data_IF_175663457816
#
_entry.id   IF_175663457816
#
_cell.length_a   1.000
_cell.length_b   1.000
_cell.length_c   1.000
_cell.angle_alpha   90.00
_cell.angle_beta   90.00
_cell.angle_gamma   90.00
#
_symmetry.space_group_name_H-M   'P 1'
#
loop_
_entity.id
_entity.type
_entity.pdbx_description
1 polymer ?
#
# COMPACT_ATOMS: atom_id res chain seq x y z
N UNK A 1 14.65 -7.11 -4.74
CA UNK A 1 13.87 -7.77 -5.75
C UNK A 1 13.51 -6.37 -6.54
N UNK A 2 13.18 -7.25 -7.78
CA UNK A 2 13.23 -7.15 -9.02
C UNK A 2 11.78 -5.75 -9.33
N UNK A 3 10.88 -6.22 -9.01
CA UNK A 3 9.73 -6.24 -9.08
C UNK A 3 8.77 -6.17 -8.10
N UNK A 4 8.10 -5.36 -7.69
CA UNK A 4 6.75 -5.59 -6.77
C UNK A 4 6.09 -6.43 -7.08
N UNK A 5 5.53 -6.90 -6.01
CA UNK A 5 4.79 -8.27 -5.79
C UNK A 5 3.26 -8.22 -5.32
N UNK A 6 2.11 -9.01 -5.55
CA UNK A 6 0.88 -8.58 -4.86
C UNK A 6 1.12 -9.50 -3.38
N UNK A 7 0.85 -8.78 -1.96
CA UNK A 7 0.96 -9.59 -0.52
C UNK A 7 -0.39 -9.10 -0.30
N UNK A 8 -1.64 -8.88 -0.23
CA UNK A 8 -2.66 -9.46 -0.46
C UNK A 8 -3.69 -8.74 -1.36
N UNK A 9 -4.31 -9.84 -2.15
CA UNK A 9 -5.00 -9.80 -3.25
C UNK A 9 -6.49 -9.52 -2.70
N UNK A 10 -6.91 -8.60 -3.01
CA UNK A 10 -8.67 -8.25 -3.29
C UNK A 10 -9.30 -9.03 -4.42
N UNK A 11 -10.00 -10.38 -3.94
CA UNK A 11 -10.73 -10.44 -4.83
C UNK A 11 -12.14 -11.10 -4.51
N UNK A 12 -13.44 -10.62 -5.56
CA UNK A 12 -14.64 -11.31 -4.65
C UNK A 12 -15.08 -10.70 -3.44
N UNK A 13 -14.78 -9.25 -3.23
CA UNK A 13 -14.67 -8.57 -1.73
C UNK A 13 -14.51 -9.46 -0.46
N UNK A 14 -13.03 -10.53 -0.70
CA UNK A 14 -12.26 -11.11 -0.08
C UNK A 14 -10.78 -10.93 -0.10
N UNK A 15 -10.23 -10.97 1.34
CA UNK A 15 -8.85 -10.22 0.76
C UNK A 15 -8.17 -12.16 1.38
N UNK A 16 -7.12 -11.94 0.81
CA UNK A 16 -6.05 -13.08 0.44
C UNK A 16 -5.03 -13.29 0.19
N UNK A 17 -3.84 -13.57 1.87
CA UNK A 17 -2.58 -13.18 1.41
C UNK A 17 -1.87 -14.26 0.33
N UNK A 18 -1.07 -13.44 -0.38
CA UNK A 18 -0.71 -14.21 -1.62
C UNK A 18 0.92 -14.70 -0.97
N UNK A 19 0.37 -16.47 -1.29
CA UNK A 19 1.72 -17.43 -0.98
C UNK A 19 3.10 -17.25 -1.63
N UNK A 20 3.08 -16.87 -2.55
CA UNK A 20 4.19 -15.99 -3.29
C UNK A 20 4.87 -14.97 -2.49
N UNK A 21 4.15 -13.91 -2.12
CA UNK A 21 4.53 -13.07 -1.23
C UNK A 21 5.10 -12.85 0.37
N UNK A 22 4.78 -14.10 1.01
CA UNK A 22 4.64 -14.84 2.15
C UNK A 22 6.13 -15.55 1.68
N UNK A 23 6.04 -16.02 1.12
CA UNK A 23 7.43 -17.00 0.96
C UNK A 23 8.42 -15.71 0.57
N UNK A 24 8.33 -14.96 -0.36
CA UNK A 24 9.65 -14.25 -0.18
C UNK A 24 9.78 -13.38 0.84
N UNK A 25 8.65 -13.00 1.69
CA UNK A 25 8.91 -12.57 3.24
C UNK A 25 9.78 -13.21 4.30
N UNK A 26 9.53 -14.70 4.29
CA UNK A 26 10.14 -15.84 4.28
C UNK A 26 11.79 -15.71 4.60
N UNK A 27 12.29 -15.25 3.10
CA UNK A 27 13.74 -15.87 2.98
C UNK A 27 14.05 -14.07 3.61
N UNK A 28 13.91 -13.04 4.37
CA UNK A 28 14.34 -11.85 4.59
C UNK A 28 14.88 -12.06 5.81
N UNK A 29 15.87 -12.72 6.29
CA UNK A 29 16.51 -12.85 7.48
C UNK A 29 17.19 -11.19 8.12
N UNK A 30 17.15 -10.03 7.34
CA UNK A 30 17.66 -9.27 7.81
C UNK A 30 16.34 -7.99 9.00
N UNK A 31 16.55 -7.75 9.64
CA UNK A 31 15.74 -6.28 10.10
C UNK A 31 14.90 -5.47 9.03
N UNK A 32 13.42 -5.81 9.27
CA UNK A 32 12.44 -4.57 8.08
C UNK A 32 12.02 -3.26 8.98
N UNK A 33 11.99 -2.81 8.21
CA UNK A 33 11.42 -0.95 7.94
C UNK A 33 10.34 -1.31 6.85
N UNK A 34 9.22 -0.97 7.66
CA UNK A 34 8.16 -1.32 6.62
C UNK A 34 7.25 0.29 6.48
N UNK A 35 7.15 0.70 4.74
CA UNK A 35 6.68 2.22 4.77
C UNK A 35 5.45 1.38 3.87
N UNK A 36 4.27 2.07 4.18
CA UNK A 36 3.14 1.80 3.59
C UNK A 36 2.51 3.09 3.35
N UNK A 37 1.44 3.20 2.00
CA UNK A 37 1.20 4.29 1.62
C UNK A 37 -0.56 4.06 1.50
N UNK A 38 -1.43 5.09 1.67
CA UNK A 38 -2.86 4.98 1.81
C UNK A 38 -3.31 6.31 1.18
N UNK A 39 -4.62 6.15 0.50
CA UNK A 39 -5.09 7.42 0.66
C UNK A 39 -6.02 6.88 -0.84
N UNK A 40 -7.00 8.28 -1.32
CA UNK A 40 -8.15 8.07 -1.94
C UNK A 40 -7.00 7.58 -3.77
N UNK A 41 -8.16 6.81 -4.12
CA UNK A 41 -8.09 6.26 -5.40
C UNK A 41 -7.22 7.90 -6.42
N UNK A 42 -6.20 7.10 -7.40
CA UNK A 42 -5.94 8.50 -8.15
C UNK A 42 -4.95 9.30 -7.65
N UNK A 43 -4.14 9.44 -6.28
CA UNK A 43 -3.37 10.65 -5.87
C UNK A 43 -2.07 10.84 -5.83
N UNK A 44 -1.77 9.62 -6.65
CA UNK A 44 -0.19 9.31 -6.85
C UNK A 44 0.60 8.42 -6.34
N UNK A 45 -0.24 7.64 -5.29
CA UNK A 45 0.49 6.76 -4.11
C UNK A 45 1.72 6.10 -4.91
N UNK A 46 1.25 4.99 -6.08
CA UNK A 46 2.04 3.86 -6.42
C UNK A 46 3.53 5.03 -7.42
N UNK A 47 3.19 6.23 -7.61
CA UNK A 47 4.38 7.04 -7.94
C UNK A 47 5.39 7.55 -7.16
N UNK A 48 4.91 7.88 -5.91
CA UNK A 48 5.53 8.35 -4.74
C UNK A 48 5.73 6.96 -3.93
N UNK A 49 5.48 5.93 -4.05
CA UNK A 49 6.16 4.42 -3.50
C UNK A 49 7.90 4.41 -4.44
N UNK A 50 7.40 4.69 -5.89
CA UNK A 50 8.35 4.22 -6.84
C UNK A 50 9.74 5.17 -7.20
N UNK A 51 8.99 6.21 -6.36
CA UNK A 51 10.79 7.40 -5.72
C UNK A 51 11.03 6.95 -4.71
N UNK A 52 10.84 6.36 -3.99
CA UNK A 52 11.05 6.20 -2.54
C UNK A 52 11.65 5.09 -2.78
N UNK A 53 11.35 4.09 -3.47
CA UNK A 53 12.35 2.87 -4.46
C UNK A 53 13.45 2.88 -4.83
N UNK A 54 14.09 3.97 -4.89
CA UNK A 54 14.81 5.15 -6.08
C UNK A 54 14.55 4.83 -7.81
N UNK A 55 13.54 4.37 -7.88
CA UNK A 55 12.96 3.71 -9.36
C UNK A 55 12.13 4.79 -9.84
N UNK A 56 12.64 4.50 -11.45
CA UNK A 56 11.30 5.40 -12.00
C UNK A 56 10.37 4.54 -13.15
N UNK A 57 10.44 3.04 -12.49
CA UNK A 57 9.09 2.11 -12.50
C UNK A 57 9.17 1.22 -11.20
N UNK A 58 7.93 0.55 -11.12
CA UNK A 58 8.16 -0.67 -10.37
C UNK A 58 6.56 -0.72 -9.73
N UNK A 59 5.53 -0.06 -8.81
CA UNK A 59 4.63 -0.14 -8.91
C UNK A 59 3.70 0.59 -10.37
N UNK A 60 2.66 -0.25 -10.49
CA UNK A 60 2.00 0.10 -11.89
C UNK A 60 1.13 1.23 -11.92
N UNK A 61 1.43 2.66 -12.32
CA UNK A 61 0.83 3.91 -12.25
C UNK A 61 -0.47 3.91 -12.91
N UNK A 62 -1.20 4.12 -12.10
CA UNK A 62 -3.14 4.17 -13.08
C UNK A 62 -3.20 5.03 -14.08
N UNK A 63 -3.39 5.38 -15.43
CA UNK A 63 -3.91 6.17 -16.29
C UNK A 63 -4.85 6.40 -16.67
N UNK A 64 -5.98 5.39 -16.19
CA UNK A 64 -7.23 4.74 -16.50
C UNK A 64 -8.33 4.79 -15.57
N UNK A 65 -10.10 5.21 -15.79
CA UNK A 65 -10.87 5.17 -14.04
C UNK A 65 -11.17 4.16 -13.33
N UNK A 66 -10.27 3.03 -13.76
CA UNK A 66 -10.56 1.80 -12.80
C UNK A 66 -9.18 1.74 -11.89
N UNK A 67 -9.24 1.73 -10.67
CA UNK A 67 -8.28 1.46 -9.68
C UNK A 67 -7.44 0.16 -10.45
N UNK A 68 -5.89 0.45 -10.57
CA UNK A 68 -5.29 -0.72 -11.01
C UNK A 68 -4.45 -1.61 -10.16
N UNK A 69 -3.95 -1.33 -8.77
CA UNK A 69 -3.83 -1.66 -7.60
C UNK A 69 -4.81 -2.20 -6.82
N UNK A 70 -4.92 -3.26 -6.82
CA UNK A 70 -5.74 -3.74 -6.24
C UNK A 70 -5.52 -5.06 -5.16
N UNK A 71 -5.82 -4.91 -3.59
CA UNK A 71 -5.62 -5.18 -2.53
C UNK A 71 -3.97 -4.40 -2.11
N UNK A 72 -3.09 -4.97 -1.43
CA UNK A 72 -1.55 -4.29 -0.83
C UNK A 72 -0.53 -5.09 -1.95
N UNK A 73 0.01 -4.08 -2.42
CA UNK A 73 1.24 -4.65 -2.64
C UNK A 73 2.21 -4.65 -2.30
N UNK A 74 3.82 -5.23 -2.30
CA UNK A 74 5.25 -4.86 -1.62
C UNK A 74 6.07 -5.09 -2.60
N UNK A 75 7.11 -4.15 -2.42
CA UNK A 75 8.33 -3.94 -2.88
C UNK A 75 9.41 -4.29 -1.72
N UNK A 76 10.56 -5.14 -1.46
CA UNK A 76 11.52 -5.25 -0.79
C UNK A 76 12.60 -4.53 -1.26
N UNK A 77 13.35 -3.50 -1.04
CA UNK A 77 14.52 -2.99 -1.53
C UNK A 77 15.30 -2.47 -0.61
N UNK A 78 16.77 -2.50 -0.93
CA UNK A 78 17.81 -2.59 0.40
C UNK A 78 17.26 -0.80 1.10
N UNK A 79 17.87 -1.33 2.33
CA UNK A 79 17.82 0.75 3.15
C UNK A 79 18.62 1.15 2.39
N UNK A 80 18.45 2.62 1.66
CA UNK A 80 19.43 3.29 1.14
C UNK A 80 20.43 3.59 2.05
N UNK A 81 20.77 3.85 3.65
CA UNK A 81 21.81 4.14 4.19
C UNK A 81 22.34 2.72 5.35
N UNK A 82 21.41 1.95 5.21
CA UNK A 82 21.22 1.14 6.01
C UNK A 82 21.64 -0.50 5.59
N UNK A 83 23.01 -0.83 5.39
CA UNK A 83 22.85 -1.88 4.34
C UNK A 83 22.64 -3.08 5.15
N UNK A 84 22.30 -3.44 6.16
CA UNK A 84 21.83 -4.54 7.33
C UNK A 84 20.41 -4.24 7.50
N UNK A 85 19.63 -3.66 6.53
CA UNK A 85 18.12 -3.60 6.61
C UNK A 85 17.39 -3.56 5.51
N UNK A 86 15.95 -4.73 5.57
CA UNK A 86 15.23 -4.29 4.13
C UNK A 86 14.63 -3.17 4.66
N UNK A 87 14.25 -2.53 3.26
CA UNK A 87 12.69 -1.31 2.56
C UNK A 87 11.93 -1.91 2.48
N UNK A 88 10.71 -2.39 3.45
CA UNK A 88 9.69 -3.03 2.43
C UNK A 88 8.78 -2.34 2.25
N UNK A 89 8.20 -1.68 0.99
CA UNK A 89 7.24 -0.66 0.64
C UNK A 89 5.90 -1.48 0.24
N UNK A 90 4.86 -1.21 0.77
CA UNK A 90 3.51 -0.99 1.02
C UNK A 90 2.57 0.07 0.32
N UNK A 91 2.34 -0.41 -1.47
CA UNK A 91 1.47 0.44 -1.90
C UNK A 91 0.04 0.14 -1.86
N UNK A 92 -0.75 0.12 -1.19
CA UNK A 92 -2.12 -0.09 -1.15
C UNK A 92 -3.30 0.64 -2.85
N UNK A 93 -4.34 0.02 -2.65
CA UNK A 93 -5.41 0.01 -3.62
C UNK A 93 -5.92 1.49 -2.90
N UNK A 94 -6.57 2.52 -3.93
CA UNK A 94 -7.31 3.57 -3.66
C UNK A 94 -8.36 3.25 -2.60
N UNK A 95 -8.35 4.05 -1.75
CA UNK A 95 -9.84 4.31 -1.11
C UNK A 95 -11.08 4.57 -1.60
N UNK A 96 -12.36 4.79 -1.88
CA UNK A 96 -13.24 4.93 -2.21
C UNK A 96 -13.45 5.09 -3.80
N UNK A 97 -13.14 4.02 -4.20
CA UNK A 97 -13.35 3.46 -5.68
C UNK A 97 -14.81 3.44 -5.75
N UNK A 98 -15.53 3.86 -6.68
CA UNK A 98 -16.96 3.98 -7.34
C UNK A 98 -16.96 2.48 -7.67
N UNK A 99 -16.49 1.86 -8.71
CA UNK A 99 -16.85 0.79 -9.30
C UNK A 99 -16.62 -0.75 -8.38
N UNK A 100 -16.07 -0.41 -6.91
CA UNK A 100 -15.77 -1.58 -6.11
C UNK A 100 -17.64 -2.08 -5.36
N UNK A 101 -18.55 -1.10 -5.87
CA UNK A 101 -19.80 -1.76 -5.07
C UNK A 101 -19.89 -2.17 -3.80
N UNK A 102 -18.47 -2.29 -3.26
CA UNK A 102 -18.71 -2.41 -1.31
C UNK A 102 -17.53 -1.63 -0.78
N UNK A 103 -17.19 -1.35 0.20
CA UNK A 103 -16.36 -0.22 0.50
C UNK A 103 -15.73 -0.85 2.08
N UNK A 104 -16.49 -2.27 2.41
CA UNK A 104 -15.69 -3.14 3.43
C UNK A 104 -14.84 -3.27 3.19
N UNK A 105 -13.69 -3.52 2.03
CA UNK A 105 -12.68 -4.03 1.77
C UNK A 105 -11.67 -2.72 2.29
N UNK A 106 -12.05 -1.17 2.10
CA UNK A 106 -11.02 -0.18 1.81
C UNK A 106 -10.77 0.03 3.29
N UNK A 107 -11.80 -0.21 4.49
CA UNK A 107 -11.25 -0.05 5.97
C UNK A 107 -10.52 -1.23 6.04
N UNK A 108 -10.47 -2.38 5.80
CA UNK A 108 -9.48 -3.54 5.90
C UNK A 108 -8.02 -3.57 5.63
N UNK A 109 -8.26 -2.99 4.17
CA UNK A 109 -6.68 -2.49 4.10
C UNK A 109 -6.15 -1.29 3.93
N UNK A 110 -7.23 -0.50 4.66
CA UNK A 110 -6.74 0.57 5.96
C UNK A 110 -5.73 0.03 6.78
N UNK A 111 -6.54 -0.73 7.56
CA UNK A 111 -6.47 -1.34 8.96
C UNK A 111 -5.14 -2.00 8.86
N UNK A 112 -4.99 -2.92 7.87
CA UNK A 112 -4.01 -4.14 7.30
C UNK A 112 -2.58 -2.82 7.19
N UNK A 113 -2.62 -1.92 6.76
CA UNK A 113 -1.49 -0.98 5.92
C UNK A 113 -1.50 0.10 7.56
N UNK A 114 -2.16 0.05 8.46
CA UNK A 114 -1.88 0.74 9.54
C UNK A 114 -0.77 -0.73 10.30
N UNK A 115 -1.04 -1.65 10.84
CA UNK A 115 -0.40 -2.53 11.49
C UNK A 115 0.02 -3.31 11.05
N UNK A 116 0.69 -3.45 9.60
CA UNK A 116 2.15 -3.69 9.31
C UNK A 116 3.19 -2.38 9.02
N UNK A 117 2.44 -1.37 9.39
CA UNK A 117 3.35 0.00 9.14
C UNK A 117 4.38 0.18 10.29
N UNK A 118 5.82 0.45 9.85
CA UNK A 118 6.92 1.50 10.74
C UNK A 118 6.51 2.80 10.38
N UNK A 119 6.31 2.74 9.18
CA UNK A 119 5.41 4.58 8.86
C UNK A 119 4.56 4.55 7.81
N UNK A 120 3.56 5.13 7.91
CA UNK A 120 2.11 5.34 7.67
C UNK A 120 2.11 6.39 6.82
N UNK A 121 2.21 6.80 5.06
CA UNK A 121 2.05 7.89 4.69
C UNK A 121 0.53 8.02 4.10
N UNK A 122 -0.49 8.89 4.50
CA UNK A 122 -1.17 9.17 3.91
C UNK A 122 -1.53 10.14 3.08
N UNK A 123 -1.70 10.16 1.88
CA UNK A 123 -2.04 10.44 0.61
C UNK A 123 -3.17 11.39 0.19
N UNK A 124 -3.22 12.50 -0.24
CA UNK A 124 -4.22 13.44 0.05
C UNK A 124 -3.67 14.40 -1.22
N UNK A 125 -4.84 14.94 -1.53
CA UNK A 125 -4.56 16.00 -2.86
C UNK A 125 -5.87 17.24 -2.07
N UNK A 126 -4.75 18.51 -1.92
CA UNK A 126 -5.63 19.52 -2.18
C UNK A 126 -5.25 20.26 -0.24
N UNK A 127 -6.15 20.68 0.43
CA UNK A 127 -5.73 20.77 1.82
C UNK A 127 -6.39 19.65 2.55
N UNK A 128 -5.97 19.55 3.63
CA UNK A 128 -6.78 18.62 4.66
C UNK A 128 -7.98 18.99 5.34
N UNK A 129 -8.88 18.55 4.77
CA UNK A 129 -10.23 18.92 5.25
C UNK A 129 -10.88 17.82 5.98
N UNK A 130 -11.89 18.31 6.88
CA UNK A 130 -12.74 17.49 7.70
C UNK A 130 -12.78 16.24 6.96
N UNK A 131 -12.96 16.26 5.48
CA UNK A 131 -13.86 14.44 5.26
C UNK A 131 -11.88 14.08 5.04
N UNK A 132 -10.81 14.63 5.10
CA UNK A 132 -9.91 13.39 4.77
C UNK A 132 -9.36 13.38 6.39
N UNK A 133 -9.81 13.61 7.47
CA UNK A 133 -9.51 13.43 8.96
C UNK A 133 -10.62 12.31 9.31
N UNK A 134 -12.10 12.37 8.89
CA UNK A 134 -13.05 11.55 9.10
C UNK A 134 -12.99 10.10 8.92
N UNK A 135 -12.14 10.06 7.40
CA UNK A 135 -11.63 8.90 6.65
C UNK A 135 -10.62 8.28 7.53
N UNK A 136 -9.43 9.31 8.36
CA UNK A 136 -8.47 8.14 9.28
C UNK A 136 -8.74 8.16 10.18
N UNK A 137 -9.87 8.71 10.84
CA UNK A 137 -10.41 8.11 12.06
C UNK A 137 -11.32 6.87 11.93
N UNK A 138 -11.96 6.44 10.76
CA UNK A 138 -12.73 5.22 10.38
C UNK A 138 -11.74 4.04 11.21
N UNK A 139 -10.60 3.89 11.39
CA UNK A 139 -9.76 3.22 12.47
C UNK A 139 -10.02 3.05 13.51
N UNK A 140 -10.57 3.54 14.28
CA UNK A 140 -10.15 4.40 15.88
C UNK A 140 -11.52 3.75 16.28
N UNK A 141 -12.53 3.64 15.21
CA UNK A 141 -14.07 3.58 16.46
C UNK A 141 -14.34 1.82 15.99
N UNK A 142 -13.81 1.48 17.63
CA UNK A 142 -14.34 -0.26 18.32
C UNK A 142 -14.42 -0.08 19.33
#
# INVERSE_FOLDING_TARGET
>A
MEAPVCLVENRKHRLHASPEALRLLSDIRQPVVVVSIVGLYRTGKSYLMNKLAGKNSGFPLGSTVQAKTKGIWMWCVPYPDRPNQTLVLLDTEGLGDVEKGSSQNDTWIFALAVLLSSTLVYNSMGTIDQAALDKLQYPSQG
#
